data_IF_642071827617
#
_entry.id   IF_642071827617
#
_cell.length_a   1.000
_cell.length_b   1.000
_cell.length_c   1.000
_cell.angle_alpha   90.00
_cell.angle_beta   90.00
_cell.angle_gamma   90.00
#
_symmetry.space_group_name_H-M   'P 1'
#
loop_
_entity.id
_entity.type
_entity.pdbx_description
1 polymer ?
#
# COMPACT_ATOMS: atom_id res chain seq x y z
N UNK A 1 27.23 -45.52 28.97
CA UNK A 1 27.39 -44.20 28.60
C UNK A 1 26.50 -44.57 26.75
N UNK A 2 25.78 -44.89 26.77
CA UNK A 2 25.30 -45.00 25.60
C UNK A 2 23.41 -44.35 25.62
N UNK A 3 23.26 -44.43 26.27
CA UNK A 3 21.88 -44.26 26.76
C UNK A 3 21.52 -42.28 27.13
N UNK A 4 22.31 -41.43 27.27
CA UNK A 4 22.00 -40.33 27.33
C UNK A 4 22.01 -39.68 25.81
N UNK A 5 22.93 -40.06 24.95
CA UNK A 5 23.04 -39.21 23.23
C UNK A 5 22.08 -39.91 22.99
N UNK A 6 21.60 -40.92 22.80
CA UNK A 6 20.63 -41.54 22.39
C UNK A 6 18.73 -40.58 22.01
N UNK A 7 18.80 -39.88 23.33
CA UNK A 7 17.76 -38.94 23.95
C UNK A 7 17.68 -38.14 24.24
N UNK A 8 19.20 -37.17 24.09
CA UNK A 8 19.01 -35.65 23.62
C UNK A 8 18.78 -35.55 21.84
N UNK A 9 18.73 -36.71 20.92
CA UNK A 9 18.54 -36.45 19.50
C UNK A 9 17.31 -36.61 19.41
N UNK A 10 16.61 -37.13 20.11
CA UNK A 10 15.20 -37.54 20.02
C UNK A 10 14.00 -36.00 20.30
N UNK A 11 14.65 -35.36 21.51
CA UNK A 11 13.99 -34.19 22.01
C UNK A 11 14.43 -32.92 20.68
N UNK A 12 15.82 -33.30 20.08
CA UNK A 12 16.11 -32.06 19.41
C UNK A 12 15.29 -32.06 18.02
N UNK A 13 14.88 -33.40 17.27
CA UNK A 13 13.80 -33.72 16.35
C UNK A 13 12.87 -33.37 16.17
N UNK A 14 12.33 -33.58 17.85
CA UNK A 14 10.59 -33.35 18.37
C UNK A 14 10.61 -31.91 18.38
N UNK A 15 11.20 -30.80 18.84
CA UNK A 15 11.40 -29.69 19.07
C UNK A 15 11.61 -28.67 17.95
N UNK A 16 12.53 -29.38 17.05
CA UNK A 16 12.66 -28.68 15.43
C UNK A 16 11.11 -29.21 14.28
N UNK A 17 10.20 -29.94 14.94
CA UNK A 17 9.42 -30.23 14.27
C UNK A 17 8.29 -29.37 14.73
N UNK A 18 7.87 -29.17 15.92
CA UNK A 18 6.96 -28.23 16.30
C UNK A 18 7.25 -27.13 16.25
N UNK A 19 8.07 -26.72 16.04
CA UNK A 19 8.44 -25.42 15.22
C UNK A 19 8.14 -25.15 13.48
N UNK A 20 8.62 -26.40 13.25
CA UNK A 20 8.40 -26.27 11.83
C UNK A 20 6.45 -26.11 11.48
N UNK A 21 6.26 -26.94 12.42
CA UNK A 21 3.90 -26.78 12.20
C UNK A 21 4.14 -25.69 12.66
N UNK A 22 4.23 -25.01 13.90
CA UNK A 22 4.14 -23.92 14.19
C UNK A 22 4.30 -22.81 13.08
N UNK A 23 5.64 -22.63 12.39
CA UNK A 23 5.75 -21.77 11.33
C UNK A 23 4.90 -21.75 10.25
N UNK A 24 4.24 -23.14 10.06
CA UNK A 24 3.75 -23.59 8.84
C UNK A 24 1.97 -22.94 9.13
N UNK A 25 1.95 -23.24 10.43
CA UNK A 25 0.34 -22.62 10.97
C UNK A 25 0.62 -21.22 11.11
N UNK A 26 1.38 -20.27 11.00
CA UNK A 26 1.62 -19.42 11.72
C UNK A 26 1.55 -18.50 10.16
N UNK A 27 2.14 -19.20 9.09
CA UNK A 27 2.48 -18.22 7.96
C UNK A 27 0.79 -18.28 6.90
N UNK A 28 0.33 -19.65 7.38
CA UNK A 28 -1.37 -19.59 6.57
C UNK A 28 -1.91 -18.12 7.94
N UNK A 29 -1.85 -18.16 9.13
CA UNK A 29 -2.76 -16.71 9.37
C UNK A 29 -2.61 -16.00 8.98
N UNK A 30 -1.19 -15.36 9.02
CA UNK A 30 -0.54 -14.50 8.06
C UNK A 30 -0.52 -13.90 6.70
N UNK A 31 -0.88 -15.22 5.45
CA UNK A 31 -1.60 -14.78 4.11
C UNK A 31 -2.97 -14.84 4.76
N UNK A 32 -3.77 -15.08 5.51
CA UNK A 32 -5.15 -15.00 5.69
C UNK A 32 -5.59 -13.27 6.07
N UNK A 33 -4.56 -13.40 6.69
CA UNK A 33 -4.98 -11.74 7.60
C UNK A 33 -3.97 -10.65 6.43
N UNK A 34 -3.20 -10.69 5.84
CA UNK A 34 -2.81 -10.00 4.50
C UNK A 34 -4.41 -10.33 3.85
N UNK A 35 -4.66 -10.92 3.31
CA UNK A 35 -5.40 -11.27 2.44
C UNK A 35 -6.86 -10.41 2.69
N UNK A 36 -7.18 -10.46 3.74
CA UNK A 36 -8.25 -9.95 4.21
C UNK A 36 -8.14 -8.30 4.09
N UNK A 37 -6.76 -7.81 4.16
CA UNK A 37 -7.02 -6.42 4.37
C UNK A 37 -6.87 -6.14 2.95
N UNK A 38 -6.79 -6.79 1.65
CA UNK A 38 -6.70 -6.53 0.27
C UNK A 38 -8.32 -6.94 -0.27
N UNK A 39 -9.16 -5.69 -0.24
CA UNK A 39 -10.40 -5.47 -1.07
C UNK A 39 -11.51 -5.70 0.20
N UNK A 40 -11.40 -5.15 0.90
CA UNK A 40 -12.19 -5.37 2.55
C UNK A 40 -13.46 -4.61 2.20
N UNK A 41 -13.89 -4.85 1.41
CA UNK A 41 -15.40 -4.37 0.85
C UNK A 41 -16.71 -4.59 1.50
N UNK A 42 -16.20 -5.35 2.41
CA UNK A 42 -17.30 -5.42 3.88
C UNK A 42 -17.02 -4.76 4.76
N UNK A 43 -16.26 -3.72 5.20
CA UNK A 43 -15.56 -3.21 6.18
C UNK A 43 -16.56 -1.66 6.06
N UNK A 44 -17.00 -0.90 6.54
CA UNK A 44 -17.63 0.09 6.51
C UNK A 44 -17.10 1.14 7.54
N UNK A 45 -16.23 2.06 7.47
CA UNK A 45 -15.58 3.27 8.43
C UNK A 45 -16.60 4.61 8.53
N UNK A 46 -17.28 4.99 9.44
CA UNK A 46 -17.85 6.24 9.98
C UNK A 46 -16.84 7.09 10.45
N UNK A 47 -16.73 8.46 9.75
CA UNK A 47 -15.79 9.65 10.58
C UNK A 47 -16.89 10.43 10.33
N UNK A 48 -17.78 10.30 11.15
CA UNK A 48 -18.87 11.54 12.02
C UNK A 48 -18.43 13.12 11.84
N UNK A 49 -16.95 13.07 12.42
CA UNK A 49 -16.08 14.02 12.86
C UNK A 49 -16.17 14.98 11.34
N UNK A 50 -15.75 14.00 10.82
CA UNK A 50 -15.53 14.55 9.35
C UNK A 50 -16.66 14.74 8.06
N UNK A 51 -18.04 14.51 8.90
CA UNK A 51 -18.74 13.75 7.69
C UNK A 51 -18.91 13.00 6.81
N UNK A 52 -18.21 11.84 6.93
CA UNK A 52 -17.54 10.46 5.81
C UNK A 52 -18.07 9.38 6.48
N UNK A 53 -18.20 8.50 5.50
CA UNK A 53 -18.76 7.68 5.18
C UNK A 53 -17.77 6.35 4.50
N UNK A 54 -17.13 5.86 4.69
CA UNK A 54 -15.74 4.97 4.10
C UNK A 54 -16.01 3.93 3.90
N UNK A 55 -16.11 3.14 2.49
CA UNK A 55 -16.32 2.14 2.10
C UNK A 55 -15.47 1.31 1.29
N UNK A 56 -14.08 0.42 1.57
CA UNK A 56 -13.31 -0.46 0.83
C UNK A 56 -13.47 -0.35 -0.76
N UNK A 57 -13.12 -0.45 -1.74
CA UNK A 57 -13.43 -0.78 -3.25
C UNK A 57 -12.39 -1.74 -3.34
N UNK A 58 -12.45 -3.04 -4.68
CA UNK A 58 -11.69 -3.71 -5.11
C UNK A 58 -10.38 -3.61 -5.40
N UNK A 59 -9.46 -4.09 -4.96
CA UNK A 59 -8.07 -3.64 -4.89
C UNK A 59 -7.56 -2.52 -3.88
N UNK A 60 -7.99 -1.68 -3.24
CA UNK A 60 -7.64 -1.41 -2.15
C UNK A 60 -6.70 -1.97 -0.66
N UNK A 61 -5.66 -1.63 -0.54
CA UNK A 61 -5.32 -2.09 0.85
C UNK A 61 -5.27 -1.17 1.61
N UNK A 62 -6.02 -2.00 2.62
CA UNK A 62 -5.86 -1.04 3.98
C UNK A 62 -4.72 -1.53 5.16
N UNK A 63 -3.85 -0.29 5.15
CA UNK A 63 -3.27 -0.31 6.87
C UNK A 63 -3.54 -0.92 7.80
N UNK A 64 -4.79 -0.83 7.82
CA UNK A 64 -4.98 -1.43 9.55
C UNK A 64 -6.69 -2.04 8.76
N UNK A 65 -7.39 -2.95 9.22
CA UNK A 65 -8.49 -3.41 9.29
C UNK A 65 -8.88 -3.23 10.58
N UNK A 66 -8.66 -2.82 11.36
CA UNK A 66 -8.92 -2.35 12.56
C UNK A 66 -10.05 -1.05 12.62
N UNK A 67 -11.13 -0.57 13.07
CA UNK A 67 -11.83 0.34 13.29
C UNK A 67 -11.97 1.09 14.49
N UNK A 68 -10.43 2.05 14.63
CA UNK A 68 -10.55 2.93 15.73
C UNK A 68 -12.00 3.54 16.25
N UNK A 69 -12.25 3.60 17.61
CA UNK A 69 -13.41 3.88 17.91
C UNK A 69 -13.41 5.43 17.72
N UNK A 70 -12.39 5.84 17.88
CA UNK A 70 -12.73 7.59 18.29
C UNK A 70 -12.06 8.37 17.34
N UNK A 71 -12.76 9.34 16.44
CA UNK A 71 -11.60 10.27 15.43
C UNK A 71 -11.28 11.52 16.51
N UNK A 72 -9.91 11.75 16.73
CA UNK A 72 -9.02 11.88 15.62
C UNK A 72 -7.99 10.71 16.06
N UNK A 73 -8.27 9.61 16.63
CA UNK A 73 -7.20 8.78 16.50
C UNK A 73 -6.22 8.91 15.83
N UNK A 74 -4.97 7.82 15.67
CA UNK A 74 -4.79 7.78 14.51
C UNK A 74 -5.13 6.57 13.74
N UNK A 75 -5.76 7.27 12.50
CA UNK A 75 -6.30 6.04 11.71
C UNK A 75 -5.95 5.45 10.59
N UNK A 76 -5.50 4.18 10.66
CA UNK A 76 -5.26 3.64 9.66
C UNK A 76 -5.82 2.67 8.67
N UNK A 77 -7.37 3.34 8.83
CA UNK A 77 -8.17 2.63 7.63
C UNK A 77 -8.38 3.48 6.48
N UNK A 78 -6.95 3.55 5.94
CA UNK A 78 -6.44 4.23 4.58
C UNK A 78 -5.68 3.35 4.07
N UNK A 79 -5.38 3.64 2.35
CA UNK A 79 -4.50 2.58 1.71
C UNK A 79 -3.49 3.76 1.39
N UNK A 80 -2.51 3.61 2.20
CA UNK A 80 -0.72 4.08 1.87
C UNK A 80 -0.19 3.26 0.87
N UNK A 81 0.40 4.03 0.11
CA UNK A 81 1.07 3.63 -1.64
C UNK A 81 2.39 2.84 -0.38
N UNK A 82 2.99 2.86 0.39
CA UNK A 82 4.25 2.26 0.87
C UNK A 82 3.41 0.99 1.28
N UNK A 83 2.25 1.26 2.33
CA UNK A 83 2.02 -0.27 3.15
C UNK A 83 1.74 -1.16 2.00
N UNK A 84 0.66 -0.74 0.94
CA UNK A 84 0.16 -1.60 -0.04
C UNK A 84 0.98 -2.12 -0.82
N UNK A 85 2.08 -1.10 -1.36
CA UNK A 85 3.33 -2.44 -1.66
C UNK A 85 3.81 -3.48 -1.36
N UNK A 86 4.49 -2.53 -0.23
CA UNK A 86 4.80 -3.89 0.92
C UNK A 86 3.89 -5.70 0.78
N UNK A 87 2.63 -5.08 1.25
CA UNK A 87 1.36 -6.26 1.10
C UNK A 87 1.43 -7.00 -0.12
N UNK A 88 1.14 -6.37 -1.13
CA UNK A 88 1.18 -6.82 -2.44
C UNK A 88 2.52 -7.42 -2.74
N UNK A 89 3.73 -6.86 -2.14
CA UNK A 89 5.12 -7.50 -2.95
C UNK A 89 4.64 -8.70 -2.03
N UNK A 90 4.53 -9.34 -0.92
CA UNK A 90 4.28 -10.86 0.31
C UNK A 90 3.50 -11.47 -0.77
N UNK A 91 2.50 -10.99 -1.77
CA UNK A 91 1.59 -11.96 -1.93
C UNK A 91 2.07 -13.28 -3.22
N UNK A 92 3.37 -12.58 -3.86
CA UNK A 92 4.18 -13.26 -4.35
C UNK A 92 4.82 -14.47 -3.46
N UNK A 93 5.25 -14.24 -2.41
CA UNK A 93 5.36 -15.61 -1.74
C UNK A 93 4.10 -16.68 -1.45
N UNK A 94 2.93 -16.29 -1.03
CA UNK A 94 1.50 -16.58 -0.72
C UNK A 94 1.23 -17.66 -2.17
N UNK A 95 1.55 -16.76 -3.60
CA UNK A 95 1.27 -17.71 -4.47
C UNK A 95 2.14 -18.59 -4.82
N UNK A 96 3.48 -18.60 -4.46
CA UNK A 96 4.36 -19.63 -4.56
C UNK A 96 4.29 -20.81 -3.94
N UNK A 97 3.59 -20.48 -2.90
CA UNK A 97 3.33 -21.56 -1.52
C UNK A 97 2.24 -22.29 -1.84
N UNK A 98 1.18 -21.26 -2.98
CA UNK A 98 0.06 -22.69 -3.80
C UNK A 98 -1.30 -22.26 -2.48
N UNK A 99 -1.24 -22.41 -1.26
CA UNK A 99 -2.69 -22.49 -0.13
C UNK A 99 -3.44 -21.15 -0.79
N UNK A 100 -3.08 -20.15 -1.09
CA UNK A 100 -4.40 -18.81 -1.53
C UNK A 100 -3.57 -18.59 -2.63
N UNK A 101 -3.25 -19.20 -4.01
CA UNK A 101 -2.63 -18.74 -4.75
C UNK A 101 -3.73 -18.00 -5.56
N UNK A 102 -4.35 -18.40 -5.99
CA UNK A 102 -6.08 -18.32 -6.87
C UNK A 102 -6.55 -16.84 -5.95
N UNK A 103 -6.26 -16.72 -4.43
CA UNK A 103 -7.22 -15.54 -4.14
C UNK A 103 -5.61 -14.74 -4.40
N UNK A 104 -4.96 -15.30 -3.90
CA UNK A 104 -3.81 -13.65 -4.01
C UNK A 104 -3.41 -13.31 -5.20
N UNK A 105 -3.55 -14.01 -6.83
CA UNK A 105 -3.32 -12.75 -7.76
C UNK A 105 -4.72 -12.79 -8.13
N UNK A 106 -5.68 -12.91 -7.87
CA UNK A 106 -7.00 -12.31 -8.00
C UNK A 106 -6.67 -10.30 -7.34
N UNK A 107 -6.79 -10.57 -5.61
CA UNK A 107 -6.19 -9.69 -5.36
C UNK A 107 -5.42 -8.71 -6.16
N UNK A 108 -4.12 -9.32 -6.60
CA UNK A 108 -3.22 -8.72 -7.08
C UNK A 108 -3.57 -7.89 -8.08
N UNK A 109 -4.03 -8.39 -9.30
CA UNK A 109 -4.80 -8.12 -10.21
C UNK A 109 -6.04 -6.78 -9.84
N UNK A 110 -6.52 -6.77 -9.41
CA UNK A 110 -7.61 -6.05 -8.39
C UNK A 110 -6.91 -4.66 -7.40
N UNK A 111 -5.65 -4.65 -7.11
CA UNK A 111 -4.66 -4.18 -6.90
C UNK A 111 -3.58 -3.31 -8.03
N UNK A 112 -3.41 -3.87 -8.99
CA UNK A 112 -3.40 -3.19 -10.20
C UNK A 112 -4.47 -2.34 -10.91
N UNK A 113 -5.73 -2.57 -10.72
CA UNK A 113 -6.79 -1.71 -11.25
C UNK A 113 -7.25 -0.04 -10.52
N UNK A 114 -7.02 -0.88 -9.19
CA UNK A 114 -7.57 0.08 -8.29
C UNK A 114 -6.09 1.21 -8.34
N UNK A 115 -4.82 0.81 -8.01
CA UNK A 115 -3.90 1.85 -8.44
C UNK A 115 -4.07 2.45 -9.06
N UNK A 116 -4.68 1.94 -10.89
CA UNK A 116 -4.56 3.16 -11.89
C UNK A 116 -5.48 4.11 -11.60
N UNK A 117 -6.77 3.99 -10.90
CA UNK A 117 -7.43 4.89 -10.67
C UNK A 117 -7.49 5.96 -9.34
N UNK A 118 -6.15 5.91 -8.94
CA UNK A 118 -5.59 6.64 -8.01
C UNK A 118 -4.41 7.55 -8.86
N UNK A 119 -4.18 7.12 -9.89
CA UNK A 119 -3.31 8.41 -10.87
C UNK A 119 -4.21 9.01 -11.55
N UNK A 120 -5.87 9.47 -11.77
CA UNK A 120 -6.37 9.84 -12.08
C UNK A 120 -7.17 11.02 -11.13
N UNK A 121 -6.59 10.81 -10.08
CA UNK A 121 -6.97 11.80 -8.97
C UNK A 121 -6.18 13.53 -9.18
N UNK A 122 -7.84 14.24 -8.98
CA UNK A 122 -7.40 15.58 -8.93
C UNK A 122 -8.10 16.10 -7.98
N UNK A 123 -7.26 17.25 -7.27
CA UNK A 123 -7.97 18.23 -6.00
C UNK A 123 -8.29 19.27 -6.32
N UNK A 124 -7.98 19.71 -7.63
CA UNK A 124 -9.06 21.05 -8.55
C UNK A 124 -10.60 20.07 -8.83
N UNK A 125 -10.75 19.18 -9.63
CA UNK A 125 -11.47 18.66 -9.86
C UNK A 125 -12.37 18.25 -8.55
N UNK A 126 -11.77 17.56 -7.32
CA UNK A 126 -12.65 17.13 -6.22
C UNK A 126 -13.42 18.41 -5.84
N UNK A 127 -12.54 19.26 -5.50
CA UNK A 127 -12.93 20.76 -5.01
C UNK A 127 -14.21 21.23 -5.43
N UNK A 128 -13.98 21.08 -7.41
CA UNK A 128 -15.34 21.63 -7.88
C UNK A 128 -16.82 20.44 -7.62
N UNK A 129 -16.16 19.42 -7.64
CA UNK A 129 -17.53 18.30 -7.71
C UNK A 129 -17.86 18.48 -6.02
N UNK A 130 -16.97 18.52 -5.27
CA UNK A 130 -17.62 18.70 -4.32
C UNK A 130 -18.20 19.21 -3.38
N UNK A 131 -18.00 20.87 -3.62
CA UNK A 131 -18.75 22.54 -3.41
C UNK A 131 -18.25 22.45 -2.08
N UNK A 132 -19.01 23.00 -1.17
CA UNK A 132 -18.92 23.41 -0.16
C UNK A 132 -19.11 22.15 1.14
N UNK A 133 -17.53 21.05 0.91
CA UNK A 133 -17.57 19.78 1.81
C UNK A 133 -17.37 20.23 2.97
N UNK A 134 -17.34 21.05 3.59
CA UNK A 134 -16.33 21.39 4.60
C UNK A 134 -17.92 21.75 5.88
N UNK A 135 -19.18 22.06 5.01
CA UNK A 135 -20.73 22.17 5.69
C UNK A 135 -20.86 20.82 6.54
N UNK A 136 -20.38 19.92 6.25
CA UNK A 136 -20.65 18.49 6.84
C UNK A 136 -19.66 18.10 7.85
N UNK A 137 -18.40 19.17 8.02
CA UNK A 137 -17.32 18.86 8.68
C UNK A 137 -18.05 19.72 10.02
N UNK A 138 -17.79 18.69 11.15
CA UNK A 138 -17.86 19.29 12.41
C UNK A 138 -17.08 20.42 12.71
N UNK A 139 -17.58 21.47 13.72
CA UNK A 139 -16.32 22.99 13.60
C UNK A 139 -15.32 22.44 14.63
N UNK A 140 -14.89 21.38 14.98
CA UNK A 140 -13.48 21.20 15.84
C UNK A 140 -12.97 20.49 14.95
N UNK A 141 -13.54 19.39 13.65
CA UNK A 141 -12.72 18.81 13.09
C UNK A 141 -12.14 20.02 11.85
N UNK A 142 -12.12 20.94 11.55
CA UNK A 142 -12.21 22.07 10.21
C UNK A 142 -10.73 22.03 10.71
N UNK A 143 -9.91 22.46 11.91
CA UNK A 143 -8.41 22.37 12.00
C UNK A 143 -7.92 21.61 11.35
N UNK A 144 -8.28 20.37 11.38
CA UNK A 144 -7.75 19.35 11.02
C UNK A 144 -7.95 18.77 8.91
N UNK A 145 -8.62 19.93 8.60
CA UNK A 145 -8.40 19.73 7.43
C UNK A 145 -7.98 20.54 6.23
N UNK A 146 -7.58 20.15 5.21
CA UNK A 146 -6.84 20.30 4.08
C UNK A 146 -7.10 21.71 3.16
N UNK A 147 -6.03 22.75 3.43
CA UNK A 147 -6.86 24.10 2.49
C UNK A 147 -6.94 23.85 1.10
N UNK A 148 -7.78 24.57 0.64
CA UNK A 148 -8.48 24.18 -0.47
C UNK A 148 -7.09 24.86 -1.95
N UNK A 149 -5.37 25.34 -1.25
CA UNK A 149 -4.77 25.92 -1.81
C UNK A 149 -3.74 24.18 -2.42
N UNK A 150 -4.10 23.70 -0.86
CA UNK A 150 -3.01 22.20 -0.92
C UNK A 150 -3.84 21.42 -1.73
N UNK A 151 -5.21 21.34 -1.09
CA UNK A 151 -5.47 20.10 -2.26
C UNK A 151 -5.99 20.14 -3.97
N UNK A 152 -6.12 21.35 -4.59
CA UNK A 152 -5.48 22.03 -5.93
C UNK A 152 -4.05 21.88 -5.85
N UNK A 153 -3.21 21.40 -5.35
CA UNK A 153 -1.94 21.61 -5.75
C UNK A 153 -1.63 19.33 -6.12
N UNK A 154 -2.71 18.71 -6.06
CA UNK A 154 -2.78 17.73 -6.17
C UNK A 154 -3.50 17.24 -7.47
N UNK A 155 -2.47 17.21 -8.42
CA UNK A 155 -2.76 17.23 -9.64
C UNK A 155 -2.14 16.45 -10.48
N UNK A 156 -1.38 15.77 -11.48
CA UNK A 156 -1.14 15.02 -12.51
C UNK A 156 -0.48 14.40 -11.46
N UNK A 157 1.53 14.10 -12.03
CA UNK A 157 2.44 12.88 -11.11
C UNK A 157 2.28 13.64 -9.73
N UNK A 158 1.79 14.98 -9.04
CA UNK A 158 2.07 15.03 -8.06
C UNK A 158 0.81 14.04 -6.85
N UNK A 159 0.25 13.60 -7.66
CA UNK A 159 -1.10 12.66 -6.70
C UNK A 159 -0.52 11.46 -6.30
N UNK A 160 1.55 11.09 -6.53
CA UNK A 160 2.08 10.03 -6.06
C UNK A 160 3.00 10.53 -5.15
N UNK A 161 2.52 12.16 -4.73
CA UNK A 161 3.50 12.45 -3.46
C UNK A 161 1.88 12.46 -2.20
N UNK A 162 1.52 11.86 -2.29
CA UNK A 162 0.21 11.44 -1.76
C UNK A 162 0.84 10.10 -0.87
N UNK A 163 0.69 10.55 0.68
CA UNK A 163 1.19 8.69 1.33
C UNK A 163 0.13 8.07 1.13
N UNK A 164 -1.20 8.44 1.34
CA UNK A 164 -2.25 7.80 1.62
C UNK A 164 -3.73 8.38 0.84
N UNK A 165 -4.73 7.69 0.54
CA UNK A 165 -5.65 7.84 0.35
C UNK A 165 -6.97 6.83 1.04
N UNK A 166 -8.14 7.90 0.32
CA UNK A 166 -9.18 6.78 1.43
C UNK A 166 -9.52 5.56 0.32
N UNK A 167 -9.79 4.30 1.00
CA UNK A 167 -9.68 3.30 0.49
C UNK A 167 -11.15 3.00 -0.41
N UNK A 168 -11.95 3.68 -0.75
CA UNK A 168 -12.62 3.85 -2.31
C UNK A 168 -12.05 4.90 -2.89
N UNK A 169 -11.04 4.71 -3.32
CA UNK A 169 -10.44 5.52 -4.44
C UNK A 169 -10.63 6.96 -4.18
N UNK A 170 -10.70 7.82 -3.02
CA UNK A 170 -10.53 9.21 -3.22
C UNK A 170 -10.06 9.88 -2.22
N UNK A 171 -9.23 10.84 -2.75
CA UNK A 171 -8.82 11.84 -2.00
C UNK A 171 -9.05 12.00 -0.43
N UNK A 172 -7.61 11.78 0.56
CA UNK A 172 -7.62 12.16 2.15
C UNK A 172 -7.43 13.87 1.83
N UNK A 173 -8.79 13.99 2.76
CA UNK A 173 -8.91 15.39 3.20
C UNK A 173 -8.47 15.99 4.05
N UNK A 174 -8.16 15.06 5.44
CA UNK A 174 -7.32 15.42 6.09
C UNK A 174 -6.17 16.49 6.35
N UNK A 175 -5.65 16.65 6.94
CA UNK A 175 -3.85 17.12 7.49
C UNK A 175 -3.15 16.06 7.76
N UNK A 176 -1.77 15.60 6.98
CA UNK A 176 -1.09 14.83 6.88
C UNK A 176 0.34 15.06 6.89
N UNK A 177 1.22 14.11 7.25
CA UNK A 177 2.84 14.42 6.71
C UNK A 177 2.98 14.61 5.05
N UNK A 178 3.22 15.14 4.13
CA UNK A 178 2.97 15.44 3.05
C UNK A 178 4.09 16.28 2.44
N UNK A 179 4.52 15.66 1.22
CA UNK A 179 4.57 14.73 0.16
C UNK A 179 5.37 13.76 1.07
N UNK A 180 5.03 12.61 0.49
CA UNK A 180 6.12 11.20 0.81
C UNK A 180 6.36 10.58 -0.23
N UNK A 181 7.14 10.28 -0.71
CA UNK A 181 7.93 9.38 -2.06
C UNK A 181 8.86 8.22 -2.39
N UNK A 182 8.36 7.37 -0.84
CA UNK A 182 8.84 6.00 -1.11
C UNK A 182 7.72 4.95 -2.38
N UNK A 183 6.61 5.39 -1.80
CA UNK A 183 5.44 4.63 -2.22
C UNK A 183 5.77 4.45 -3.67
N UNK A 184 5.65 5.26 -4.57
CA UNK A 184 5.67 4.79 -5.72
C UNK A 184 6.66 4.07 -6.09
N UNK A 185 7.99 4.21 -5.68
CA UNK A 185 9.35 3.37 -5.83
C UNK A 185 9.16 2.02 -5.52
N UNK A 186 8.68 1.94 -3.89
CA UNK A 186 8.11 0.27 -3.76
C UNK A 186 7.22 -0.13 -4.46
N UNK A 187 6.38 0.94 -5.13
CA UNK A 187 5.10 0.04 -6.09
C UNK A 187 5.79 -0.50 -7.22
N UNK A 188 6.60 -0.29 -7.83
CA UNK A 188 7.43 -0.07 -9.45
C UNK A 188 8.49 -1.16 -8.94
N UNK A 189 8.74 -1.68 -7.98
CA UNK A 189 9.61 -2.69 -7.83
C UNK A 189 8.88 -4.01 -7.00
N UNK A 190 7.33 -3.96 -6.82
CA UNK A 190 6.80 -4.83 -6.59
C UNK A 190 5.62 -5.31 -7.61
N UNK A 191 5.44 -4.43 -8.41
CA UNK A 191 4.73 -4.52 -9.89
C UNK A 191 6.11 -5.22 -11.01
N UNK A 192 7.34 -4.80 -10.46
CA UNK A 192 8.53 -5.31 -11.40
C UNK A 192 8.59 -6.84 -10.94
N UNK A 193 8.74 -7.13 -9.89
CA UNK A 193 9.01 -8.29 -8.81
C UNK A 193 7.42 -9.70 -10.06
N UNK A 194 6.44 -8.82 -9.85
CA UNK A 194 5.63 -9.79 -9.87
C UNK A 194 5.65 -10.11 -12.22
N UNK A 195 6.28 -9.23 -12.77
CA UNK A 195 6.57 -9.15 -14.43
C UNK A 195 6.79 -10.92 -14.93
N UNK A 196 7.36 -11.55 -13.97
CA UNK A 196 7.75 -12.91 -14.80
C UNK A 196 6.57 -14.12 -14.49
N UNK A 197 5.35 -13.39 -13.96
CA UNK A 197 4.17 -14.67 -13.37
C UNK A 197 3.70 -14.43 -14.45
N UNK A 198 3.48 -15.99 -15.51
CA UNK A 198 2.62 -16.57 -16.23
C UNK A 198 1.61 -16.04 -16.60
N UNK A 199 0.79 -16.45 -15.17
CA UNK A 199 -0.75 -16.13 -14.76
C UNK A 199 -1.30 -15.00 -15.35
N UNK A 200 -0.20 -13.67 -15.06
CA UNK A 200 -1.12 -12.81 -15.47
C UNK A 200 -1.71 -12.87 -17.01
N UNK A 201 -2.41 -12.12 -17.31
CA UNK A 201 -3.03 -11.74 -18.91
C UNK A 201 -2.47 -10.56 -19.08
N UNK A 202 -2.76 -10.19 -20.70
CA UNK A 202 -1.86 -9.28 -21.34
C UNK A 202 -2.62 -7.84 -20.55
N UNK A 203 -3.61 -7.71 -20.12
CA UNK A 203 -4.72 -6.79 -19.84
C UNK A 203 -3.73 -6.29 -18.67
N UNK A 204 -3.60 -6.85 -17.45
CA UNK A 204 -2.72 -6.86 -16.39
C UNK A 204 -1.74 -6.26 -16.64
N UNK A 205 -1.00 -7.04 -17.63
CA UNK A 205 0.60 -6.61 -17.70
C UNK A 205 0.46 -5.45 -18.54
N UNK A 206 -0.37 -4.92 -19.66
CA UNK A 206 -0.45 -3.29 -20.09
C UNK A 206 -0.67 -2.12 -18.55
N UNK A 207 -1.65 -2.97 -17.32
CA UNK A 207 -1.79 -1.66 -16.12
C UNK A 207 -0.92 -2.04 -15.58
N UNK A 208 0.21 -2.63 -15.70
CA UNK A 208 1.24 -2.99 -14.70
C UNK A 208 2.50 -2.21 -15.41
N UNK A 209 2.14 -2.34 -16.59
CA UNK A 209 3.42 -1.56 -17.26
C UNK A 209 3.37 0.28 -17.41
N UNK A 210 2.24 0.48 -17.46
CA UNK A 210 1.44 1.88 -17.41
C UNK A 210 1.87 2.61 -16.08
N UNK A 211 1.73 1.64 -14.95
CA UNK A 211 2.42 2.59 -13.68
C UNK A 211 3.45 1.73 -13.47
N UNK A 212 4.29 1.34 -13.65
CA UNK A 212 5.67 0.90 -13.75
C UNK A 212 5.85 2.15 -14.29
N UNK A 213 5.91 2.48 -15.61
CA UNK A 213 6.57 3.71 -16.01
C UNK A 213 5.82 4.88 -15.39
N UNK A 214 4.64 5.12 -15.19
CA UNK A 214 5.01 6.12 -14.20
C UNK A 214 5.26 6.71 -12.81
N UNK A 215 5.32 5.55 -12.03
CA UNK A 215 6.10 5.64 -10.76
C UNK A 215 7.69 6.07 -11.23
N UNK A 216 8.41 5.27 -12.22
CA UNK A 216 9.89 5.46 -12.20
C UNK A 216 9.87 6.87 -13.08
N UNK A 217 8.88 7.35 -14.09
CA UNK A 217 9.13 9.06 -14.29
C UNK A 217 8.96 9.53 -12.84
N UNK A 218 7.86 9.25 -12.02
CA UNK A 218 7.51 10.26 -11.19
C UNK A 218 9.04 10.64 -10.27
N UNK A 219 9.91 9.11 -10.22
CA UNK A 219 11.17 9.23 -9.30
C UNK A 219 12.40 10.26 -9.85
N UNK A 220 12.02 9.69 -11.19
CA UNK A 220 13.13 10.57 -12.03
C UNK A 220 13.18 12.30 -12.12
N UNK A 221 11.98 12.58 -12.20
CA UNK A 221 11.35 13.68 -11.32
C UNK A 221 11.88 14.88 -9.68
N UNK A 222 11.44 13.99 -9.08
CA UNK A 222 11.44 14.29 -7.70
C UNK A 222 12.12 13.54 -6.75
N UNK A 223 12.89 12.79 -7.51
CA UNK A 223 14.15 12.26 -6.27
C UNK A 223 14.92 13.12 -5.05
N UNK A 224 15.40 14.93 -5.64
CA UNK A 224 15.75 15.41 -5.30
C UNK A 224 15.30 16.43 -4.41
N UNK A 225 13.90 16.64 -4.14
CA UNK A 225 13.01 16.79 -3.56
C UNK A 225 12.78 16.19 -2.46
N UNK A 226 12.94 17.36 -0.99
CA UNK A 226 12.15 16.67 -0.06
C UNK A 226 11.15 16.23 -0.08
N UNK A 227 10.95 14.78 1.22
CA UNK A 227 9.72 14.95 1.73
C UNK A 227 9.69 13.94 2.85
N UNK A 228 9.06 13.98 3.13
CA UNK A 228 8.40 13.25 4.76
C UNK A 228 8.89 11.84 4.92
N UNK A 229 9.41 11.45 5.73
CA UNK A 229 10.40 10.31 6.73
C UNK A 229 9.00 8.97 6.75
N UNK A 230 9.93 7.94 6.92
CA UNK A 230 8.43 6.83 6.96
C UNK A 230 7.90 7.07 8.06
N UNK A 231 8.74 7.57 9.10
CA UNK A 231 7.61 7.99 10.47
C UNK A 231 6.94 8.98 10.54
N UNK A 232 6.90 9.87 9.40
CA UNK A 232 5.95 10.93 8.92
C UNK A 232 6.08 12.55 9.78
N UNK A 233 6.73 12.05 10.38
CA UNK A 233 7.78 13.39 11.05
C UNK A 233 8.55 14.50 10.55
N UNK A 234 9.52 14.13 10.10
CA UNK A 234 10.12 15.33 9.53
C UNK A 234 10.50 15.52 8.18
N UNK A 235 10.06 16.86 7.53
CA UNK A 235 10.46 17.23 6.05
C UNK A 235 12.45 17.15 5.96
N UNK A 236 12.62 16.17 5.21
CA UNK A 236 14.16 15.87 4.48
C UNK A 236 14.52 15.66 3.51
N UNK A 237 15.79 14.88 3.31
CA UNK A 237 16.45 14.46 2.91
C UNK A 237 16.80 13.11 3.75
N UNK A 238 15.76 11.59 3.23
CA UNK A 238 15.80 10.39 3.82
C UNK A 238 16.63 9.50 3.15
N UNK A 239 17.36 8.71 3.91
CA UNK A 239 18.26 7.53 3.05
C UNK A 239 17.45 6.51 2.84
N UNK A 240 16.38 6.12 3.56
CA UNK A 240 15.39 5.30 3.19
C UNK A 240 14.48 5.15 1.52
N UNK A 241 14.61 6.85 1.96
CA UNK A 241 13.55 7.28 0.21
C UNK A 241 14.69 7.27 -0.91
N UNK A 242 15.72 7.24 -0.77
CA UNK A 242 16.28 7.47 -1.38
C UNK A 242 17.26 6.46 -2.09
N UNK A 243 17.31 5.22 -1.06
CA UNK A 243 17.72 3.68 -1.24
C UNK A 243 16.71 3.22 -2.12
N UNK A 244 15.49 3.43 -1.96
CA UNK A 244 14.35 3.22 -2.62
C UNK A 244 14.19 3.43 -4.05
N UNK A 245 14.11 5.17 -4.17
CA UNK A 245 14.30 5.09 -5.42
C UNK A 245 15.38 4.61 -6.57
N UNK A 246 16.56 4.63 -5.64
CA UNK A 246 18.04 4.29 -6.43
C UNK A 246 17.52 2.67 -6.71
N UNK A 247 16.97 1.78 -5.68
CA UNK A 247 16.81 0.30 -6.32
C UNK A 247 15.25 0.62 -7.40
N UNK A 248 14.49 1.16 -7.31
CA UNK A 248 13.60 1.25 -8.26
C UNK A 248 13.96 1.43 -9.87
N UNK A 249 15.07 2.70 -9.56
CA UNK A 249 15.48 3.07 -10.85
C UNK A 249 16.27 2.25 -11.16
N UNK A 250 17.36 1.11 -10.77
CA UNK A 250 18.17 0.29 -11.27
C UNK A 250 17.34 -0.97 -11.61
N UNK A 251 16.22 -1.70 -11.07
CA UNK A 251 15.29 -2.58 -11.39
C UNK A 251 14.69 -2.63 -12.72
N UNK A 252 14.72 -1.00 -12.52
CA UNK A 252 13.65 -0.04 -13.91
C UNK A 252 14.57 -0.31 -15.33
N UNK A 253 15.60 -0.14 -14.72
CA UNK A 253 16.75 0.13 -16.52
C UNK A 253 17.01 -1.41 -16.76
N UNK A 254 16.96 -2.83 -15.94
CA UNK A 254 16.46 -3.99 -16.35
C UNK A 254 15.81 -4.36 -16.59
N UNK A 255 14.33 -4.19 -16.30
CA UNK A 255 13.11 -4.71 -16.45
C UNK A 255 12.88 -3.62 -17.55
N UNK A 256 13.33 -2.52 -18.55
CA UNK A 256 13.17 -1.82 -19.55
C UNK A 256 13.46 -2.93 -20.69
N UNK A 257 14.83 -3.55 -20.99
CA UNK A 257 15.79 -4.28 -21.61
C UNK A 257 14.88 -5.77 -21.70
N UNK A 258 13.49 -6.19 -20.95
CA UNK A 258 13.22 -6.98 -21.20
C UNK A 258 11.81 -7.51 -21.30
N UNK A 259 10.91 -5.88 -21.22
CA UNK A 259 9.33 -6.06 -21.01
C UNK A 259 9.26 -4.69 -22.55
#
# INVERSE_FOLDING_TARGET
MATAEARTGDVAGEEQSLLLDWMARQNDISAAAMLSAISATHLVKERPGFGQTIRPVRGSVLASTAIGSWDPDPDYFFHWLRDSALVVDALRHVIAEGAFAGEALSRFKEFVAFSLSLNRLDGGLFLRLAGDFRKNIEPFFLQYVRDDSDLRNIAGDRVLGEPRFNPEASLDISKWSRPQRDGPALRALALMRFWPLDALDGATRASMRALILTDLGFILRHWREPCFDIWEEELGHHYYTRLMHHAALADGASWMEQA
#
